data_IF_169720866388
#
_entry.id   IF_169720866388
#
_cell.length_a   1.000
_cell.length_b   1.000
_cell.length_c   1.000
_cell.angle_alpha   90.00
_cell.angle_beta   90.00
_cell.angle_gamma   90.00
#
_symmetry.space_group_name_H-M   'P 1'
#
loop_
_entity.id
_entity.type
_entity.pdbx_description
1 polymer ?
#
# COMPACT_ATOMS: atom_id res chain seq x y z
N UNK A 1 -28.95 -36.05 -36.52
CA UNK A 1 -27.42 -35.93 -36.98
C UNK A 1 -26.63 -34.58 -36.59
N UNK A 2 -25.54 -35.42 -35.75
CA UNK A 2 -24.89 -33.99 -35.28
C UNK A 2 -23.87 -33.42 -36.40
N UNK A 3 -24.27 -31.94 -36.29
CA UNK A 3 -23.26 -31.68 -37.54
C UNK A 3 -22.39 -31.50 -36.48
N UNK A 4 -21.26 -31.82 -37.03
CA UNK A 4 -19.63 -31.53 -36.32
C UNK A 4 -18.77 -30.20 -37.29
N UNK A 5 -19.47 -28.99 -36.79
CA UNK A 5 -18.69 -28.63 -36.97
C UNK A 5 -17.30 -28.16 -36.89
N UNK A 6 -16.84 -28.05 -38.45
CA UNK A 6 -15.16 -28.57 -38.35
C UNK A 6 -14.32 -26.97 -37.83
N UNK A 7 -14.13 -27.43 -36.67
CA UNK A 7 -13.36 -26.17 -36.04
C UNK A 7 -11.84 -26.12 -36.31
N UNK A 8 -11.34 -26.80 -36.72
CA UNK A 8 -10.07 -26.73 -37.44
C UNK A 8 -8.89 -25.02 -37.94
N UNK A 9 -10.05 -24.22 -38.32
CA UNK A 9 -9.78 -22.82 -38.33
C UNK A 9 -9.46 -22.51 -37.03
N UNK A 10 -10.57 -22.21 -35.90
CA UNK A 10 -10.53 -21.29 -34.49
C UNK A 10 -9.41 -22.38 -33.60
N UNK A 11 -8.72 -23.55 -34.06
CA UNK A 11 -7.70 -23.91 -33.69
C UNK A 11 -6.35 -23.78 -34.06
N UNK A 12 -6.51 -23.09 -35.43
CA UNK A 12 -5.48 -22.44 -35.52
C UNK A 12 -4.89 -21.08 -35.74
N UNK A 13 -6.10 -20.42 -35.16
CA UNK A 13 -6.26 -19.11 -35.25
C UNK A 13 -6.26 -18.33 -33.88
N UNK A 14 -6.86 -19.23 -32.60
CA UNK A 14 -6.97 -19.46 -31.59
C UNK A 14 -5.81 -18.73 -30.73
N UNK A 15 -4.36 -18.60 -31.25
CA UNK A 15 -3.21 -17.62 -30.78
C UNK A 15 -3.42 -16.76 -31.13
N UNK A 16 -4.15 -15.61 -32.10
CA UNK A 16 -4.34 -14.50 -32.11
C UNK A 16 -5.17 -13.57 -31.64
N UNK A 17 -5.08 -13.62 -30.32
CA UNK A 17 -5.81 -12.72 -29.19
C UNK A 17 -4.90 -11.66 -28.70
N UNK A 18 -5.75 -10.89 -28.26
CA UNK A 18 -5.62 -9.67 -27.79
C UNK A 18 -4.96 -9.91 -26.46
N UNK A 19 -5.20 -10.55 -25.65
CA UNK A 19 -4.07 -11.27 -24.84
C UNK A 19 -2.77 -11.13 -25.03
N UNK A 20 -2.65 -12.08 -26.54
CA UNK A 20 -0.95 -12.37 -26.38
C UNK A 20 -0.28 -10.89 -27.43
N UNK A 21 -1.06 -10.58 -27.63
CA UNK A 21 -0.75 -8.97 -28.74
C UNK A 21 0.66 -8.60 -28.58
N UNK A 22 0.82 -8.37 -27.15
CA UNK A 22 2.59 -7.65 -27.02
C UNK A 22 3.41 -8.94 -27.34
N UNK A 23 3.19 -10.18 -27.43
CA UNK A 23 4.28 -11.46 -27.74
C UNK A 23 4.01 -11.56 -28.99
N UNK A 24 3.47 -11.39 -30.04
CA UNK A 24 3.33 -11.19 -31.44
C UNK A 24 3.76 -10.09 -32.13
N UNK A 25 3.34 -9.01 -31.39
CA UNK A 25 4.16 -7.91 -31.74
C UNK A 25 5.85 -7.91 -32.00
N UNK A 26 6.45 -8.42 -30.46
CA UNK A 26 7.62 -8.67 -30.58
C UNK A 26 8.30 -9.88 -30.91
N UNK A 27 7.28 -11.29 -31.85
CA UNK A 27 7.97 -12.11 -33.08
C UNK A 27 8.17 -11.41 -34.45
N UNK A 28 7.13 -10.12 -34.31
CA UNK A 28 7.13 -9.82 -35.86
C UNK A 28 8.13 -8.86 -36.09
N UNK A 29 8.51 -7.94 -34.57
CA UNK A 29 9.71 -7.31 -34.89
C UNK A 29 10.72 -7.72 -35.09
N UNK A 30 10.93 -9.09 -34.77
CA UNK A 30 11.92 -10.00 -34.81
C UNK A 30 12.16 -10.57 -36.56
N UNK A 31 10.66 -10.67 -37.03
CA UNK A 31 10.98 -11.04 -38.22
C UNK A 31 11.08 -9.90 -39.08
N UNK A 32 11.03 -8.77 -39.02
CA UNK A 32 11.22 -7.59 -40.17
C UNK A 32 12.70 -7.35 -39.86
N UNK A 33 13.49 -7.66 -38.82
CA UNK A 33 14.55 -7.30 -38.49
C UNK A 33 15.53 -8.67 -39.11
N UNK A 34 15.05 -9.30 -39.89
CA UNK A 34 15.47 -10.92 -40.09
C UNK A 34 16.65 -11.43 -39.19
N UNK A 35 15.56 -11.89 -37.60
CA UNK A 35 16.51 -12.05 -36.96
C UNK A 35 16.54 -13.92 -36.66
N UNK A 36 18.06 -14.51 -36.66
CA UNK A 36 18.02 -15.81 -36.92
C UNK A 36 17.71 -16.69 -35.59
N UNK A 37 16.98 -16.17 -34.65
CA UNK A 37 16.48 -16.98 -33.06
C UNK A 37 15.29 -16.94 -33.67
N UNK A 38 14.30 -16.58 -34.52
CA UNK A 38 13.13 -16.60 -35.00
C UNK A 38 12.88 -17.84 -35.30
N UNK A 39 11.62 -18.78 -34.85
CA UNK A 39 11.10 -20.40 -35.06
C UNK A 39 10.41 -20.08 -36.96
N UNK A 40 10.85 -21.04 -37.17
CA UNK A 40 10.79 -21.10 -38.69
C UNK A 40 8.84 -21.33 -38.94
N UNK A 41 7.73 -22.03 -38.06
CA UNK A 41 6.68 -21.21 -38.47
C UNK A 41 6.19 -20.24 -38.17
N UNK A 42 6.99 -19.74 -36.95
CA UNK A 42 6.33 -17.89 -37.24
C UNK A 42 7.10 -17.17 -38.38
N UNK A 43 8.36 -17.73 -39.03
CA UNK A 43 8.40 -16.92 -40.68
C UNK A 43 7.42 -17.27 -41.82
N UNK A 44 7.29 -18.69 -41.94
CA UNK A 44 6.14 -18.87 -42.74
C UNK A 44 4.84 -18.56 -42.32
N UNK A 45 4.36 -18.04 -40.95
CA UNK A 45 3.17 -17.54 -40.78
C UNK A 45 3.24 -16.38 -41.26
N UNK A 46 4.34 -15.39 -40.77
CA UNK A 46 4.02 -13.66 -41.11
C UNK A 46 4.48 -13.57 -43.26
N UNK A 47 5.36 -15.42 -43.71
CA UNK A 47 5.17 -14.63 -45.48
C UNK A 47 4.06 -15.04 -45.89
N UNK A 48 3.40 -15.77 -45.24
CA UNK A 48 1.43 -15.73 -46.08
C UNK A 48 0.54 -14.34 -45.20
N UNK A 49 1.31 -13.58 -44.26
CA UNK A 49 0.57 -12.20 -44.68
C UNK A 49 0.79 -11.45 -45.17
N UNK A 50 0.57 -11.19 -47.00
CA UNK A 50 0.42 -10.23 -47.80
C UNK A 50 0.68 -8.89 -47.28
N UNK A 51 0.85 -8.40 -46.22
CA UNK A 51 0.49 -7.11 -45.85
C UNK A 51 2.13 -6.27 -46.61
N UNK A 52 2.21 -5.09 -46.60
CA UNK A 52 3.09 -4.33 -47.40
C UNK A 52 3.55 -3.54 -45.37
N UNK A 53 4.76 -4.39 -45.30
CA UNK A 53 5.74 -4.35 -44.02
C UNK A 53 5.91 -3.19 -43.49
N UNK A 54 5.90 -2.01 -44.46
CA UNK A 54 6.12 -0.84 -43.97
C UNK A 54 4.84 -0.10 -42.75
N UNK A 55 3.52 -0.25 -43.93
CA UNK A 55 2.46 0.56 -42.97
C UNK A 55 2.09 -0.30 -41.53
N UNK A 56 2.37 -1.95 -41.39
CA UNK A 56 2.57 -2.43 -40.28
C UNK A 56 3.76 -1.67 -38.96
N UNK A 57 4.89 -1.07 -39.69
CA UNK A 57 5.70 -0.70 -38.89
C UNK A 57 5.21 0.66 -38.42
N UNK A 58 4.55 1.62 -39.27
CA UNK A 58 3.59 2.76 -38.72
C UNK A 58 3.19 2.55 -37.37
N UNK A 59 2.15 1.50 -37.60
CA UNK A 59 1.43 1.28 -36.85
C UNK A 59 2.02 0.48 -35.59
N UNK A 60 3.28 0.11 -35.40
CA UNK A 60 3.53 -0.81 -34.32
C UNK A 60 4.34 0.47 -33.57
N UNK A 61 5.64 1.66 -34.28
CA UNK A 61 6.05 2.55 -34.09
C UNK A 61 4.94 3.58 -33.07
N UNK A 62 3.74 3.49 -33.81
CA UNK A 62 2.84 4.31 -33.25
C UNK A 62 3.22 5.69 -33.81
N UNK A 63 2.16 7.28 -33.52
CA UNK A 63 2.31 8.30 -34.30
C UNK A 63 3.55 8.61 -34.13
N UNK A 64 4.29 9.70 -34.47
CA UNK A 64 5.72 9.99 -35.14
C UNK A 64 5.06 11.59 -33.31
N UNK A 65 4.06 11.21 -33.01
CA UNK A 65 3.79 12.64 -31.33
C UNK A 65 4.02 11.97 -29.90
N UNK A 66 3.42 10.63 -30.26
CA UNK A 66 3.65 9.96 -29.02
C UNK A 66 4.57 10.02 -28.15
N UNK A 67 4.18 9.87 -26.65
CA UNK A 67 5.65 10.47 -26.08
C UNK A 67 6.66 9.16 -26.70
N UNK A 68 8.24 9.51 -26.45
CA UNK A 68 9.14 8.50 -26.64
C UNK A 68 9.56 7.88 -25.15
N UNK A 69 8.70 6.10 -25.39
CA UNK A 69 8.66 5.40 -24.22
C UNK A 69 10.50 5.09 -24.52
N UNK A 70 10.44 5.26 -22.75
CA UNK A 70 12.44 5.05 -22.67
C UNK A 70 13.20 3.93 -23.12
N UNK A 71 13.63 3.45 -23.98
CA UNK A 71 14.38 2.26 -24.74
C UNK A 71 14.55 1.99 -23.61
N UNK A 72 13.92 0.59 -23.41
CA UNK A 72 14.21 -0.57 -22.40
C UNK A 72 15.61 -1.50 -22.77
N UNK A 73 15.58 -1.37 -24.22
CA UNK A 73 16.87 -2.20 -24.48
C UNK A 73 18.18 -1.46 -23.63
N UNK A 74 19.04 -0.21 -23.18
CA UNK A 74 19.79 0.49 -22.91
C UNK A 74 19.20 0.29 -20.69
N UNK A 75 18.20 -0.60 -20.82
CA UNK A 75 18.56 -0.73 -19.34
C UNK A 75 18.89 -2.68 -19.08
N UNK A 76 18.18 -3.13 -20.41
CA UNK A 76 18.47 -4.24 -20.14
C UNK A 76 20.04 -4.64 -20.49
N UNK A 77 20.87 -3.95 -21.36
CA UNK A 77 22.56 -4.19 -21.80
C UNK A 77 23.37 -3.63 -20.53
N UNK A 78 22.83 -2.56 -19.61
CA UNK A 78 23.76 -2.27 -18.69
C UNK A 78 23.08 -2.91 -17.71
N UNK A 79 22.09 -3.75 -17.35
CA UNK A 79 21.98 -4.82 -16.53
C UNK A 79 23.09 -6.39 -16.56
N UNK A 80 23.26 -6.22 -17.21
CA UNK A 80 24.23 -7.80 -17.94
C UNK A 80 25.66 -7.66 -17.37
N UNK A 81 26.32 -7.02 -16.71
CA UNK A 81 27.45 -6.37 -16.25
C UNK A 81 27.44 -7.05 -14.21
N UNK A 82 26.09 -7.04 -14.12
CA UNK A 82 26.33 -7.75 -12.87
C UNK A 82 25.70 -9.37 -12.05
N UNK A 83 25.26 -9.63 -13.10
CA UNK A 83 24.79 -10.93 -13.00
C UNK A 83 25.94 -12.14 -12.65
N UNK A 84 26.60 -11.75 -11.51
CA UNK A 84 27.59 -12.38 -10.88
C UNK A 84 27.61 -12.87 -9.41
N UNK A 85 26.87 -11.95 -8.62
CA UNK A 85 26.91 -11.91 -7.38
C UNK A 85 25.60 -11.29 -6.38
N UNK A 86 24.26 -11.23 -7.05
CA UNK A 86 23.30 -10.35 -6.39
C UNK A 86 22.02 -11.42 -6.57
N UNK A 87 22.07 -12.82 -6.57
CA UNK A 87 20.91 -13.30 -6.18
C UNK A 87 20.15 -13.05 -4.67
N UNK A 88 20.59 -12.74 -3.71
CA UNK A 88 20.51 -12.52 -2.25
C UNK A 88 19.60 -11.31 -1.99
N UNK A 89 20.25 -10.49 -2.49
CA UNK A 89 19.80 -9.00 -1.83
C UNK A 89 18.63 -8.61 -2.84
N UNK A 90 18.10 -9.30 -3.70
CA UNK A 90 16.85 -8.51 -4.97
C UNK A 90 15.46 -9.08 -3.92
N UNK A 91 16.08 -10.45 -2.94
CA UNK A 91 14.61 -11.10 -2.44
C UNK A 91 14.71 -10.44 -1.28
N UNK A 92 15.73 -10.65 -0.55
CA UNK A 92 15.95 -9.67 0.69
C UNK A 92 14.42 -8.19 0.73
N UNK A 93 14.89 -7.14 -0.14
CA UNK A 93 14.36 -6.12 -0.34
C UNK A 93 12.48 -5.99 -0.23
N UNK A 94 12.43 -7.05 -1.41
CA UNK A 94 10.77 -7.55 -1.50
C UNK A 94 9.88 -7.96 -0.45
N UNK A 95 11.11 -9.06 0.53
CA UNK A 95 10.38 -9.16 1.82
C UNK A 95 10.80 -8.44 2.56
N UNK A 96 11.15 -7.26 2.77
CA UNK A 96 11.33 -6.43 3.96
C UNK A 96 10.12 -5.42 3.32
N UNK A 97 9.91 -5.00 2.25
CA UNK A 97 9.19 -4.36 2.01
C UNK A 97 7.34 -4.66 2.17
N UNK A 98 7.25 -5.88 2.07
CA UNK A 98 5.75 -6.42 2.59
C UNK A 98 6.13 -6.94 4.21
N UNK A 99 7.04 -6.73 4.95
CA UNK A 99 7.47 -6.68 5.87
C UNK A 99 6.67 -5.22 6.98
N UNK A 100 7.06 -4.17 6.06
CA UNK A 100 6.80 -2.66 6.06
C UNK A 100 5.18 -2.30 5.83
N UNK A 101 4.96 -2.45 5.05
CA UNK A 101 3.76 -2.44 4.63
C UNK A 101 2.53 -3.08 5.67
N UNK A 102 2.84 -4.50 6.27
CA UNK A 102 2.48 -5.38 6.87
C UNK A 102 2.31 -4.26 8.42
N UNK A 103 3.15 -4.18 8.73
CA UNK A 103 3.65 -2.57 10.15
C UNK A 103 2.72 -2.40 9.98
N UNK A 104 2.30 -1.41 8.70
CA UNK A 104 1.61 -0.26 8.60
C UNK A 104 -0.13 -0.27 8.68
N UNK A 105 -0.55 -1.74 8.02
CA UNK A 105 -1.64 -2.01 8.67
C UNK A 105 -1.95 -2.08 9.97
N UNK A 106 -0.72 -3.16 10.30
CA UNK A 106 -1.01 -3.67 12.02
C UNK A 106 -0.89 -2.28 12.72
N UNK A 107 -0.16 -1.02 12.70
CA UNK A 107 -0.26 0.22 12.89
C UNK A 107 -1.73 0.88 13.15
N UNK A 108 -2.05 1.21 11.54
CA UNK A 108 -3.40 1.43 11.47
C UNK A 108 -4.18 1.10 12.39
N UNK A 109 -4.61 -0.42 12.15
CA UNK A 109 -5.41 -1.35 13.29
C UNK A 109 -5.25 -0.97 14.49
N UNK A 110 -4.08 -0.72 14.99
CA UNK A 110 -3.75 -0.33 16.33
C UNK A 110 -4.68 0.74 16.91
N UNK A 111 -3.86 2.02 16.04
CA UNK A 111 -4.77 3.23 16.21
C UNK A 111 -6.42 3.53 16.27
N UNK A 112 -6.86 2.49 15.24
CA UNK A 112 -8.45 2.13 15.38
C UNK A 112 -9.05 1.94 16.54
N UNK A 113 -8.31 0.77 17.05
CA UNK A 113 -8.90 -0.23 18.08
C UNK A 113 -8.58 1.07 19.45
N UNK A 114 -7.70 1.78 19.60
CA UNK A 114 -7.85 2.94 20.72
C UNK A 114 -8.69 3.85 20.17
N UNK A 115 -9.20 4.48 19.13
CA UNK A 115 -10.39 5.18 18.92
C UNK A 115 -11.77 4.78 19.27
N UNK A 116 -11.50 3.42 19.09
CA UNK A 116 -13.20 2.89 19.34
C UNK A 116 -13.06 2.62 20.79
N UNK A 117 -11.74 1.79 21.36
CA UNK A 117 -12.17 1.33 23.03
C UNK A 117 -11.22 1.87 23.76
N UNK A 118 -10.34 3.00 23.42
CA UNK A 118 -9.45 3.51 24.67
C UNK A 118 -10.38 3.46 25.63
N UNK A 119 -11.36 4.77 25.49
CA UNK A 119 -12.16 5.11 26.97
C UNK A 119 -12.03 3.89 27.75
N UNK A 120 -12.68 2.63 27.23
CA UNK A 120 -12.52 1.02 28.39
C UNK A 120 -11.67 1.25 29.50
N UNK A 121 -10.61 1.22 28.97
CA UNK A 121 -8.89 1.68 29.67
C UNK A 121 -8.67 2.99 30.13
N UNK A 122 -10.03 4.10 29.87
CA UNK A 122 -9.30 5.33 30.86
C UNK A 122 -9.65 5.80 32.05
N UNK A 123 -8.37 6.37 32.62
CA UNK A 123 -8.17 6.51 34.10
C UNK A 123 -9.72 7.70 34.61
N UNK A 124 -10.68 7.22 34.46
CA UNK A 124 -12.66 8.12 35.11
C UNK A 124 -12.74 7.43 36.10
N UNK A 125 -12.30 6.67 36.85
CA UNK A 125 -12.51 6.73 38.66
C UNK A 125 -11.64 7.09 39.66
N UNK A 126 -11.74 8.00 40.04
CA UNK A 126 -10.68 9.08 41.13
C UNK A 126 -10.55 8.31 42.41
N UNK A 127 -11.21 7.26 42.77
CA UNK A 127 -11.40 6.62 44.10
C UNK A 127 -10.66 4.73 43.72
N UNK A 128 -9.94 4.89 42.84
CA UNK A 128 -9.68 4.00 41.89
C UNK A 128 -9.65 2.09 42.03
N UNK A 129 -11.20 1.94 42.28
CA UNK A 129 -12.46 1.01 42.81
C UNK A 129 -12.41 0.26 41.56
N UNK A 130 -12.63 1.15 39.97
CA UNK A 130 -12.76 0.27 39.18
C UNK A 130 -11.64 -0.62 38.65
N UNK A 131 -11.94 -1.82 38.20
CA UNK A 131 -10.82 -2.80 37.74
C UNK A 131 -11.03 -3.00 36.03
N UNK A 132 -10.03 -2.55 35.32
CA UNK A 132 -10.06 -2.23 34.05
C UNK A 132 -9.66 -3.54 33.22
N UNK A 133 -10.22 -4.12 32.63
CA UNK A 133 -10.04 -5.09 31.96
C UNK A 133 -8.93 -5.05 31.16
N UNK A 134 -7.93 -6.13 30.64
CA UNK A 134 -6.88 -6.22 29.74
C UNK A 134 -7.72 -6.59 28.10
N UNK A 135 -7.53 -5.95 27.43
CA UNK A 135 -7.88 -5.63 26.06
C UNK A 135 -6.82 -5.86 25.37
N UNK A 136 -6.98 -7.05 24.43
CA UNK A 136 -6.24 -8.12 23.55
C UNK A 136 -5.80 -6.99 22.13
N UNK A 137 -6.78 -6.38 22.08
CA UNK A 137 -6.98 -5.29 20.85
C UNK A 137 -6.29 -4.25 20.87
N UNK A 138 -5.99 -3.36 22.62
CA UNK A 138 -4.89 -2.73 22.54
C UNK A 138 -3.70 -3.06 22.87
N UNK A 139 -3.25 -4.26 22.94
CA UNK A 139 -1.95 -4.58 23.40
C UNK A 139 -1.34 -4.75 21.74
N UNK A 140 -0.12 -4.20 21.58
CA UNK A 140 0.75 -4.04 20.24
C UNK A 140 1.19 -5.59 20.30
N UNK A 141 1.52 -6.45 21.17
CA UNK A 141 1.42 -7.99 21.61
C UNK A 141 0.66 -8.27 20.88
N UNK A 142 -0.72 -8.42 20.85
CA UNK A 142 -1.82 -9.12 20.76
C UNK A 142 -2.30 -9.07 18.91
N UNK A 143 -1.73 -7.39 18.50
CA UNK A 143 -1.60 -7.24 16.80
C UNK A 143 -0.70 -7.81 16.60
N UNK A 144 0.03 -8.24 16.57
CA UNK A 144 1.50 -9.30 16.35
C UNK A 144 2.59 -8.54 16.30
N UNK A 145 2.79 -6.97 16.74
CA UNK A 145 4.03 -6.65 17.10
C UNK A 145 5.22 -7.52 17.73
N UNK A 146 6.62 -7.27 17.46
CA UNK A 146 7.40 -7.91 18.48
C UNK A 146 7.94 -7.14 18.76
N UNK A 147 9.16 -7.01 20.65
CA UNK A 147 9.53 -6.13 21.30
C UNK A 147 10.46 -4.99 20.56
N UNK A 148 11.37 -6.23 19.29
CA UNK A 148 11.81 -5.42 18.31
C UNK A 148 11.62 -4.37 17.61
N UNK A 149 10.28 -4.14 17.19
CA UNK A 149 9.85 -3.88 16.61
C UNK A 149 8.88 -2.16 16.94
N UNK A 150 9.19 -1.79 18.16
CA UNK A 150 8.69 -0.54 19.12
C UNK A 150 9.30 0.66 19.00
N UNK A 151 11.19 0.57 18.07
CA UNK A 151 11.61 1.50 17.75
C UNK A 151 12.12 2.12 16.47
N UNK A 152 11.03 1.05 15.63
CA UNK A 152 11.34 0.98 13.63
C UNK A 152 10.05 2.49 14.07
N UNK A 153 10.49 3.09 12.61
CA UNK A 153 9.73 4.11 12.36
C UNK A 153 8.77 3.37 11.27
N UNK A 154 7.54 3.50 11.74
CA UNK A 154 6.48 3.16 10.60
C UNK A 154 5.50 4.14 10.33
N UNK A 155 5.51 3.74 8.79
CA UNK A 155 5.16 4.22 7.63
C UNK A 155 3.21 4.57 8.06
N UNK A 156 2.79 5.71 8.24
CA UNK A 156 1.16 5.99 8.88
C UNK A 156 0.77 6.95 7.87
N UNK A 157 1.38 7.63 6.86
CA UNK A 157 0.66 8.18 5.65
C UNK A 157 0.39 9.58 6.66
N UNK A 158 -1.28 9.92 6.32
CA UNK A 158 -2.22 11.03 7.33
C UNK A 158 -2.44 10.64 8.48
N UNK A 159 -2.18 9.49 8.83
CA UNK A 159 -3.25 8.93 10.10
C UNK A 159 -3.00 9.57 11.61
N UNK A 160 -2.31 10.27 11.62
CA UNK A 160 -1.34 11.21 12.62
C UNK A 160 -1.47 12.37 12.85
N UNK A 161 -2.03 13.16 11.80
CA UNK A 161 -1.01 14.06 11.13
C UNK A 161 0.73 13.99 10.63
N UNK A 162 1.36 12.64 11.12
CA UNK A 162 2.63 12.40 10.87
C UNK A 162 2.65 11.77 9.81
N UNK A 163 4.04 11.33 8.93
CA UNK A 163 3.93 10.71 7.95
C UNK A 163 4.62 9.66 8.66
N UNK A 164 6.04 9.54 9.40
CA UNK A 164 6.32 8.30 9.95
C UNK A 164 6.41 8.62 11.64
N UNK A 165 6.00 7.43 12.59
CA UNK A 165 6.32 7.39 13.63
C UNK A 165 6.84 6.03 13.89
N UNK A 166 7.38 5.96 15.44
CA UNK A 166 7.49 4.80 15.96
C UNK A 166 6.47 4.32 16.71
N UNK A 167 6.49 2.81 16.85
CA UNK A 167 5.40 2.00 17.65
C UNK A 167 5.20 2.95 19.08
N UNK A 168 6.32 3.29 19.90
CA UNK A 168 6.48 3.73 21.16
C UNK A 168 5.70 4.99 20.69
N UNK A 169 5.99 5.47 20.60
CA UNK A 169 5.52 7.27 19.53
C UNK A 169 4.14 7.15 19.33
N UNK A 170 2.92 5.76 18.95
CA UNK A 170 2.31 5.97 18.52
C UNK A 170 1.09 5.60 20.07
N UNK A 171 1.84 4.80 20.79
CA UNK A 171 1.09 4.08 21.81
C UNK A 171 0.69 4.91 23.04
N UNK A 172 2.37 5.79 23.09
CA UNK A 172 1.95 7.09 24.21
C UNK A 172 1.39 7.96 23.73
N UNK A 173 0.90 8.32 22.14
CA UNK A 173 0.20 9.23 21.96
C UNK A 173 -0.94 8.66 22.29
N UNK A 174 -1.22 7.38 22.01
CA UNK A 174 -2.80 7.04 21.85
C UNK A 174 -3.26 6.83 23.30
N UNK A 175 -2.32 6.27 24.23
CA UNK A 175 -2.77 6.41 25.20
C UNK A 175 -3.36 7.90 26.02
N UNK A 176 -2.58 8.80 25.93
CA UNK A 176 -2.27 10.39 26.58
C UNK A 176 -3.83 10.82 25.93
N UNK A 177 -4.06 10.52 24.54
CA UNK A 177 -5.34 11.06 23.94
C UNK A 177 -6.72 10.27 24.48
N UNK A 178 -6.62 8.75 24.60
CA UNK A 178 -7.78 7.97 24.75
C UNK A 178 -7.85 7.65 25.88
N UNK A 179 -7.12 7.11 26.57
CA UNK A 179 -7.04 6.59 27.77
C UNK A 179 -6.56 7.02 29.28
N UNK A 180 -6.70 8.44 29.15
CA UNK A 180 -6.04 9.28 30.34
C UNK A 180 -7.51 9.71 31.04
N UNK A 181 -7.54 10.65 31.52
CA UNK A 181 -8.49 10.94 32.84
C UNK A 181 -9.74 11.71 31.65
N UNK A 182 -9.76 11.09 30.77
CA UNK A 182 -10.93 11.69 29.65
C UNK A 182 -11.23 10.37 28.49
N UNK A 183 -12.18 9.66 28.88
CA UNK A 183 -12.79 8.26 27.86
C UNK A 183 -13.76 9.44 27.07
N UNK A 184 -13.00 9.10 25.63
CA UNK A 184 -13.97 9.27 24.63
C UNK A 184 -14.69 8.47 23.71
N UNK A 185 -15.92 8.78 23.62
CA UNK A 185 -16.29 7.75 23.00
C UNK A 185 -17.39 8.42 21.42
N UNK A 186 -17.02 8.58 20.48
CA UNK A 186 -17.31 9.28 18.79
C UNK A 186 -17.56 8.13 18.16
N UNK A 187 -16.97 7.04 18.11
CA UNK A 187 -16.75 5.96 16.92
C UNK A 187 -18.05 5.80 16.04
N UNK A 188 -19.15 5.79 16.87
CA UNK A 188 -20.15 5.12 16.81
C UNK A 188 -21.18 6.39 15.66
N UNK A 189 -20.73 8.01 15.55
CA UNK A 189 -21.18 9.14 15.03
C UNK A 189 -21.27 8.49 13.54
N UNK A 190 -22.01 8.15 12.76
CA UNK A 190 -22.62 7.87 11.18
C UNK A 190 -21.72 9.21 10.92
N UNK A 191 -21.97 10.56 10.27
CA UNK A 191 -21.39 11.46 9.71
C UNK A 191 -19.91 11.39 9.97
N UNK A 192 -19.36 11.17 8.54
CA UNK A 192 -17.81 11.34 8.34
C UNK A 192 -17.36 12.46 8.90
N UNK A 193 -17.81 13.93 8.37
CA UNK A 193 -17.41 14.88 8.84
C UNK A 193 -17.10 15.49 10.42
N UNK A 194 -18.27 14.92 11.41
CA UNK A 194 -18.46 14.70 12.34
C UNK A 194 -17.21 14.24 13.07
N UNK A 195 -16.87 12.59 12.38
CA UNK A 195 -15.93 11.78 13.32
C UNK A 195 -15.06 12.75 13.04
N UNK A 196 -14.62 13.21 11.43
CA UNK A 196 -12.84 13.98 11.25
C UNK A 196 -12.71 14.92 12.52
N UNK A 197 -13.93 15.96 12.25
CA UNK A 197 -14.25 16.90 13.31
C UNK A 197 -13.54 16.59 14.89
N UNK A 198 -14.29 15.43 15.66
CA UNK A 198 -13.96 14.94 16.45
C UNK A 198 -12.69 14.51 16.83
N UNK A 199 -12.03 13.81 15.72
CA UNK A 199 -10.67 13.55 15.93
C UNK A 199 -9.38 14.18 16.00
N UNK A 200 -9.52 15.31 14.55
CA UNK A 200 -8.45 16.58 14.62
C UNK A 200 -8.67 17.54 16.05
N UNK A 201 -10.07 17.55 17.06
CA UNK A 201 -10.01 18.52 18.08
C UNK A 201 -9.10 17.52 19.30
N UNK A 202 -9.49 16.14 19.20
CA UNK A 202 -9.11 15.86 20.85
C UNK A 202 -7.23 15.00 20.35
N UNK A 203 -7.12 14.70 19.00
CA UNK A 203 -5.52 14.46 18.69
C UNK A 203 -4.80 15.59 18.58
N UNK A 204 -5.10 17.02 18.19
CA UNK A 204 -4.47 18.28 18.09
C UNK A 204 -3.61 18.56 19.21
N UNK A 205 -2.79 19.48 19.29
CA UNK A 205 -1.90 19.51 20.66
C UNK A 205 -2.81 20.52 21.30
N UNK A 206 -3.54 21.50 20.98
CA UNK A 206 -4.36 22.22 21.50
C UNK A 206 -5.54 21.63 22.23
N UNK A 207 -5.56 20.36 22.58
CA UNK A 207 -6.49 19.82 23.08
C UNK A 207 -5.54 19.73 24.57
N UNK A 208 -4.49 19.67 24.39
CA UNK A 208 -3.80 20.19 25.79
C UNK A 208 -3.53 20.92 26.56
N UNK A 209 -4.31 21.44 27.58
CA UNK A 209 -5.04 22.59 28.20
C UNK A 209 -3.97 23.04 28.72
N UNK A 210 -3.24 23.98 28.60
CA UNK A 210 -2.00 24.28 28.84
C UNK A 210 -2.91 26.07 30.01
N UNK A 211 -3.01 25.36 31.26
CA UNK A 211 -3.18 26.42 31.82
C UNK A 211 -2.81 27.73 32.57
N UNK A 212 -2.64 28.76 32.50
CA UNK A 212 -1.68 29.70 32.89
C UNK A 212 -1.95 29.89 34.72
N UNK A 213 -0.72 30.38 35.66
CA UNK A 213 -1.10 30.12 37.18
C UNK A 213 -2.07 30.45 37.63
N UNK A 214 -2.15 31.72 36.79
CA UNK A 214 -3.72 32.63 37.28
C UNK A 214 -4.81 31.78 37.00
N UNK A 215 -4.89 30.87 35.39
CA UNK A 215 -5.91 29.96 35.16
C UNK A 215 -6.49 28.67 36.52
N UNK A 216 -4.90 28.46 36.81
CA UNK A 216 -4.92 27.14 37.39
C UNK A 216 -5.48 27.50 38.87
N UNK A 217 -5.09 28.96 39.31
CA UNK A 217 -5.64 29.43 40.91
C UNK A 217 -7.13 29.67 40.50
N UNK A 218 -7.78 30.32 39.38
CA UNK A 218 -9.11 30.33 39.46
C UNK A 218 -9.82 29.19 39.45
N UNK A 219 -9.46 28.34 38.94
CA UNK A 219 -10.43 26.87 38.57
C UNK A 219 -10.51 26.35 40.38
N UNK A 220 -9.05 26.20 40.86
CA UNK A 220 -9.04 26.14 42.14
C UNK A 220 -10.40 26.98 43.28
N UNK A 221 -10.09 27.87 42.72
CA UNK A 221 -10.90 29.08 44.12
C UNK A 221 -12.54 28.61 43.00
N UNK A 222 -13.14 28.16 42.44
CA UNK A 222 -14.07 27.82 42.09
C UNK A 222 -14.80 26.40 42.85
N UNK A 223 -13.50 25.23 42.67
CA UNK A 223 -13.84 24.30 43.49
C UNK A 223 -13.48 24.05 45.20
N UNK A 224 -13.29 24.82 45.90
CA UNK A 224 -13.16 25.39 46.86
C UNK A 224 -14.43 26.46 47.62
#
# INVERSE_FOLDING_TARGET
>A
MPVTKDNSIYEKTSFLSKSNSAFIESLYLKYINSDPELPQSWKEFFDGLDDEKKNILNEIQGPSWAPKKINIKKIIDQGKISAKKSSNEFVSSREDYEKEKEQSVKAIALIRAYRIRGHLIANLDPLGLMKREYLNELNPLGQGFKKEDFNKKIYLQEYLDRGYATLKEIITFLKNTYCSTIGVEYMHISDPVEKKWFRERMEKKENQLNFTDTGKKFILNKLI
#
